data_IF_278332575284
#
_entry.id   IF_278332575284
#
_cell.length_a   1.000
_cell.length_b   1.000
_cell.length_c   1.000
_cell.angle_alpha   90.00
_cell.angle_beta   90.00
_cell.angle_gamma   90.00
#
_symmetry.space_group_name_H-M   'P 1'
#
loop_
_entity.id
_entity.type
_entity.pdbx_description
1 polymer ?
#
# COMPACT_ATOMS: atom_id res chain seq x y z
N UNK A 1 12.31 17.27 -13.06
CA UNK A 1 12.09 17.04 -11.82
C UNK A 1 11.29 15.67 -10.88
N UNK A 2 11.42 15.82 -10.00
CA UNK A 2 11.17 14.16 -9.38
C UNK A 2 9.67 13.82 -8.86
N UNK A 3 9.16 12.91 -9.31
CA UNK A 3 7.70 12.31 -9.06
C UNK A 3 8.01 11.99 -7.47
N UNK A 4 6.61 12.72 -7.02
CA UNK A 4 6.24 12.61 -5.35
C UNK A 4 6.73 10.71 -5.51
N UNK A 5 6.67 10.39 -4.21
CA UNK A 5 6.65 9.18 -4.07
C UNK A 5 6.22 8.49 -2.83
N UNK A 6 5.28 7.49 -2.92
CA UNK A 6 4.78 7.24 -1.69
C UNK A 6 5.50 5.60 -1.14
N UNK A 7 5.02 5.71 0.53
CA UNK A 7 5.33 4.53 0.52
C UNK A 7 3.96 3.77 1.24
N UNK A 8 3.72 2.93 1.26
CA UNK A 8 2.46 1.75 1.76
C UNK A 8 3.05 1.07 2.46
N UNK A 9 2.16 0.73 4.19
CA UNK A 9 2.83 0.53 5.15
C UNK A 9 2.10 -0.37 5.85
N UNK A 10 1.65 -1.95 6.11
CA UNK A 10 0.88 -2.68 6.83
C UNK A 10 2.25 -3.58 7.19
N UNK A 11 1.22 -4.44 8.44
CA UNK A 11 2.45 -5.26 9.09
C UNK A 11 2.88 -6.53 8.45
N UNK A 12 2.13 -6.97 7.45
CA UNK A 12 2.99 -8.38 6.60
C UNK A 12 3.49 -7.82 5.38
N UNK A 13 2.88 -6.91 5.19
CA UNK A 13 3.44 -6.64 3.28
C UNK A 13 2.58 -7.62 2.41
N UNK A 14 1.65 -7.82 2.57
CA UNK A 14 1.17 -9.14 1.64
C UNK A 14 -0.44 -9.10 1.31
N UNK A 15 -0.91 -8.15 2.02
CA UNK A 15 -2.70 -8.09 1.48
C UNK A 15 -2.63 -6.36 1.15
N UNK A 16 -3.18 -5.45 2.40
CA UNK A 16 -3.68 -3.85 2.45
C UNK A 16 -2.57 -3.39 1.32
N UNK A 17 -1.41 -3.25 2.34
CA UNK A 17 -0.19 -2.75 1.51
C UNK A 17 -0.15 -3.01 0.11
N UNK A 18 0.04 -4.14 -0.39
CA UNK A 18 0.33 -4.53 -2.14
C UNK A 18 -1.02 -4.15 -2.26
N UNK A 19 -2.05 -4.13 -2.01
CA UNK A 19 -3.53 -4.01 -3.10
C UNK A 19 -3.04 -2.19 -3.51
N UNK A 20 -3.31 -1.35 -2.25
CA UNK A 20 -2.17 0.11 -2.29
C UNK A 20 -1.65 0.33 -3.22
N UNK A 21 -0.62 0.02 -3.17
CA UNK A 21 0.51 -0.08 -3.93
C UNK A 21 0.51 -0.43 -5.56
N UNK A 22 -0.51 -1.42 -5.01
CA UNK A 22 -1.17 -1.97 -6.91
C UNK A 22 -2.21 -0.95 -7.64
N UNK A 23 -2.84 -0.30 -7.04
CA UNK A 23 -3.41 0.82 -7.45
C UNK A 23 -2.94 2.10 -7.78
N UNK A 24 -1.95 2.42 -6.76
CA UNK A 24 -1.32 3.65 -7.17
C UNK A 24 -0.55 3.52 -8.34
N UNK A 25 0.36 2.36 -9.01
CA UNK A 25 1.16 2.38 -9.63
C UNK A 25 0.09 2.33 -10.94
N UNK A 26 -1.21 1.80 -10.95
CA UNK A 26 -1.82 1.58 -11.84
C UNK A 26 -2.38 2.86 -12.76
N UNK A 27 -3.22 3.33 -11.60
CA UNK A 27 -4.09 5.15 -11.49
C UNK A 27 -2.76 5.84 -11.72
N UNK A 28 -1.65 6.21 -11.43
CA UNK A 28 -0.52 6.67 -11.16
C UNK A 28 0.03 6.77 -12.72
N UNK A 29 -0.35 5.84 -13.47
CA UNK A 29 0.89 5.45 -14.93
C UNK A 29 2.20 6.25 -14.71
N UNK A 30 2.80 5.79 -14.03
CA UNK A 30 4.78 6.36 -13.75
C UNK A 30 4.82 7.95 -13.64
N UNK A 31 3.84 8.73 -12.72
CA UNK A 31 4.06 10.07 -12.44
C UNK A 31 4.32 9.98 -10.37
N UNK A 32 3.60 8.92 -10.19
CA UNK A 32 3.91 8.97 -8.50
C UNK A 32 5.12 7.56 -8.39
N UNK A 33 6.34 7.03 -7.74
CA UNK A 33 7.01 6.56 -7.47
C UNK A 33 6.69 5.84 -5.69
N UNK A 34 6.23 4.63 -6.44
CA UNK A 34 5.33 3.68 -5.25
C UNK A 34 6.52 2.26 -4.80
N UNK A 35 6.27 2.11 -3.06
CA UNK A 35 6.69 1.60 -2.40
C UNK A 35 5.98 1.28 -1.60
N UNK A 36 6.54 0.09 -0.67
CA UNK A 36 5.38 -0.94 0.13
C UNK A 36 6.34 -2.01 0.53
N UNK A 37 6.02 -1.97 2.05
CA UNK A 37 6.95 -2.89 2.85
C UNK A 37 5.56 -3.19 4.14
N UNK A 38 6.18 -3.92 5.05
CA UNK A 38 5.78 -4.46 6.30
C UNK A 38 7.02 -4.45 7.57
N UNK A 39 6.07 -4.23 8.78
CA UNK A 39 6.78 -4.59 9.65
C UNK A 39 7.20 -5.94 10.22
N UNK A 40 6.30 -6.74 9.52
CA UNK A 40 6.92 -8.02 9.90
C UNK A 40 6.60 -8.87 8.53
N UNK A 41 7.00 -8.52 7.05
CA UNK A 41 6.72 -9.24 6.21
C UNK A 41 6.73 -11.40 6.16
N UNK A 42 5.40 -11.33 5.41
CA UNK A 42 4.92 -12.32 5.04
C UNK A 42 6.00 -12.96 4.06
N UNK A 43 6.22 -14.15 3.56
CA UNK A 43 6.94 -15.26 2.17
C UNK A 43 6.52 -14.60 0.92
N UNK A 44 5.17 -14.38 1.23
CA UNK A 44 4.32 -14.56 -0.04
C UNK A 44 2.90 -13.28 0.04
N UNK A 45 2.57 -13.10 -0.79
CA UNK A 45 1.20 -12.20 -1.19
C UNK A 45 0.49 -13.14 -0.78
N UNK A 46 -0.85 -12.49 -0.17
CA UNK A 46 -2.03 -13.29 0.32
C UNK A 46 -2.61 -13.27 -0.94
N UNK A 47 -3.06 -14.99 -0.99
CA UNK A 47 -3.97 -15.38 -2.78
C UNK A 47 -5.11 -14.30 -3.02
N UNK A 48 -6.03 -14.74 -2.23
CA UNK A 48 -7.25 -13.80 -1.69
C UNK A 48 -6.76 -12.20 -2.34
N UNK A 49 -5.77 -11.81 -2.06
CA UNK A 49 -5.81 -10.54 -1.98
C UNK A 49 -5.53 -10.14 -4.10
N UNK A 50 -4.47 -11.29 -4.23
CA UNK A 50 -3.88 -11.63 -5.88
C UNK A 50 -5.17 -11.20 -6.63
N UNK A 51 -6.13 -12.17 -6.39
CA UNK A 51 -7.42 -12.81 -6.62
C UNK A 51 -8.73 -11.61 -6.66
N UNK A 52 -8.68 -10.37 -5.47
CA UNK A 52 -8.96 -9.64 -5.68
C UNK A 52 -9.21 -8.19 -6.54
N UNK A 53 -7.30 -8.21 -7.05
CA UNK A 53 -6.90 -7.44 -7.58
C UNK A 53 -6.92 -7.34 -9.26
N UNK A 54 -6.95 -8.79 -8.95
CA UNK A 54 -6.92 -9.39 -10.38
C UNK A 54 -8.21 -9.24 -11.24
N UNK A 55 -9.76 -9.33 -10.84
CA UNK A 55 -10.42 -8.90 -10.86
C UNK A 55 -10.88 -7.47 -12.06
N UNK A 56 -10.09 -6.79 -11.30
CA UNK A 56 -9.49 -5.41 -11.92
C UNK A 56 -8.76 -4.84 -12.64
N UNK A 57 -7.81 -6.38 -13.27
CA UNK A 57 -6.86 -5.96 -14.39
C UNK A 57 -5.43 -5.83 -13.23
N UNK A 58 -5.30 -6.04 -12.35
CA UNK A 58 -4.62 -5.13 -11.60
C UNK A 58 -3.51 -6.90 -10.98
N UNK A 59 -2.27 -7.20 -11.35
CA UNK A 59 -1.68 -8.22 -11.59
C UNK A 59 -0.47 -7.77 -10.09
N UNK A 60 -0.41 -8.48 -8.82
CA UNK A 60 0.34 -8.20 -7.35
C UNK A 60 0.74 -10.02 -6.83
N UNK A 61 0.22 -10.64 -8.34
CA UNK A 61 1.00 -11.75 -7.88
C UNK A 61 2.37 -12.21 -8.10
N UNK A 62 3.41 -11.54 -8.27
CA UNK A 62 4.92 -11.50 -8.84
C UNK A 62 5.31 -10.37 -7.74
N UNK A 63 4.47 -9.86 -6.69
CA UNK A 63 5.45 -8.73 -5.79
C UNK A 63 6.09 -9.91 -4.73
N UNK A 64 6.78 -9.27 -4.29
CA UNK A 64 7.27 -9.83 -2.88
C UNK A 64 7.26 -9.00 -1.93
N UNK A 65 6.58 -9.41 -0.29
CA UNK A 65 6.54 -8.75 0.76
C UNK A 65 7.98 -8.59 1.08
N UNK A 66 7.89 -6.85 1.96
CA UNK A 66 9.45 -6.80 1.78
C UNK A 66 9.11 -6.23 3.44
N UNK A 67 10.56 -5.86 3.92
CA UNK A 67 10.95 -5.61 5.65
C UNK A 67 10.60 -3.72 5.55
N UNK A 68 10.08 -3.03 6.18
CA UNK A 68 9.97 -1.51 6.18
C UNK A 68 11.78 -0.91 7.12
N UNK A 69 12.63 -0.45 6.09
CA UNK A 69 13.58 0.11 6.17
C UNK A 69 13.69 1.42 6.84
N UNK A 70 14.50 2.30 7.43
CA UNK A 70 14.25 3.49 7.88
C UNK A 70 14.80 4.33 6.43
N UNK A 71 15.46 3.84 5.68
CA UNK A 71 15.62 4.30 3.87
C UNK A 71 14.48 4.65 3.41
N UNK A 72 13.50 3.86 3.69
CA UNK A 72 12.93 3.48 2.41
C UNK A 72 11.70 4.80 3.02
N UNK A 73 11.74 4.82 3.98
CA UNK A 73 10.93 6.08 4.42
C UNK A 73 11.29 7.22 4.50
N UNK A 74 12.29 7.49 4.60
CA UNK A 74 13.48 8.76 4.44
C UNK A 74 13.11 8.85 2.92
N UNK A 75 13.11 8.30 1.98
CA UNK A 75 13.14 8.59 0.46
C UNK A 75 11.73 8.88 0.32
N UNK A 76 10.91 8.41 1.09
CA UNK A 76 9.27 8.81 0.78
C UNK A 76 9.06 9.93 0.90
N UNK A 77 8.00 10.76 0.09
CA UNK A 77 7.36 12.17 0.37
C UNK A 77 6.20 12.16 1.19
N UNK A 78 5.36 10.76 0.58
CA UNK A 78 4.28 10.59 1.50
C UNK A 78 4.37 8.62 2.39
N UNK A 79 3.90 8.59 3.33
CA UNK A 79 3.85 7.41 4.38
C UNK A 79 2.41 7.34 4.58
N UNK A 80 2.02 6.08 4.07
CA UNK A 80 0.39 5.31 4.15
C UNK A 80 0.46 4.41 4.97
N UNK A 81 0.11 4.27 5.92
CA UNK A 81 0.16 3.23 7.22
C UNK A 81 -1.09 2.52 7.67
N UNK A 82 -0.90 1.64 7.33
CA UNK A 82 -2.35 0.17 7.51
C UNK A 82 -2.60 -0.43 8.26
N UNK A 83 -2.33 -0.26 9.63
CA UNK A 83 -2.30 -0.83 10.45
C UNK A 83 -0.82 -1.62 11.52
N UNK A 84 0.45 -0.66 11.00
CA UNK A 84 1.67 -1.02 11.69
C UNK A 84 1.92 -0.23 12.82
N UNK A 85 0.91 0.44 13.37
CA UNK A 85 0.99 0.94 14.84
C UNK A 85 2.15 1.94 15.18
N UNK A 86 2.94 1.86 16.17
CA UNK A 86 4.12 2.56 16.75
C UNK A 86 5.79 1.86 15.70
N UNK A 87 5.49 0.45 15.04
CA UNK A 87 6.41 0.21 14.24
C UNK A 87 6.74 0.93 13.03
N UNK A 88 6.28 2.20 12.85
CA UNK A 88 6.73 2.94 11.49
C UNK A 88 7.18 4.03 12.10
N UNK A 89 8.82 3.76 11.56
CA UNK A 89 9.77 5.33 11.71
C UNK A 89 8.73 6.72 11.26
N UNK A 90 8.94 7.75 12.30
CA UNK A 90 8.53 9.18 11.63
C UNK A 90 9.51 10.27 11.88
N UNK A 91 9.38 10.57 10.53
CA UNK A 91 10.57 11.40 10.20
C UNK A 91 9.53 13.27 10.05
N UNK A 92 10.45 14.50 10.30
CA UNK A 92 9.63 15.58 10.26
C UNK A 92 9.46 15.78 8.47
N UNK A 93 8.64 16.41 8.30
CA UNK A 93 8.60 16.96 7.34
C UNK A 93 7.95 16.13 5.91
N UNK A 94 7.25 15.22 6.53
CA UNK A 94 6.76 14.26 5.26
C UNK A 94 5.14 14.33 5.53
N UNK A 95 4.69 14.04 4.78
CA UNK A 95 3.21 13.86 4.59
C UNK A 95 2.99 12.03 5.40
N UNK A 96 1.91 12.30 6.54
CA UNK A 96 1.85 10.98 7.25
C UNK A 96 0.74 10.53 7.14
N UNK A 97 -0.29 9.16 6.94
CA UNK A 97 -1.52 9.20 6.98
C UNK A 97 -1.89 7.63 7.68
N UNK A 98 -2.76 7.57 8.32
CA UNK A 98 -3.46 6.18 8.94
C UNK A 98 -4.59 5.68 8.58
N UNK A 99 -4.23 5.14 7.85
CA UNK A 99 -5.73 4.29 6.68
C UNK A 99 -6.12 3.21 7.69
N UNK A 100 -7.29 3.79 8.68
CA UNK A 100 -7.67 2.19 9.46
C UNK A 100 -8.80 1.63 8.43
N UNK A 101 -7.85 0.25 8.25
CA UNK A 101 -8.95 -0.93 7.12
C UNK A 101 -8.75 -1.93 7.89
N UNK A 102 -9.94 -3.04 7.60
CA UNK A 102 -10.12 -4.31 8.15
C UNK A 102 -8.57 -5.13 7.65
N UNK A 103 -8.35 -5.92 8.31
CA UNK A 103 -7.14 -6.89 7.90
C UNK A 103 -7.97 -7.82 7.11
N UNK A 104 -7.44 -8.02 5.51
CA UNK A 104 -7.99 -9.75 4.85
C UNK A 104 -7.73 -10.79 5.17
N UNK A 105 -6.90 -10.72 6.15
CA UNK A 105 -6.05 -12.14 6.58
C UNK A 105 -7.02 -12.90 7.06
N UNK A 106 -7.02 -14.17 6.51
CA UNK A 106 -7.88 -15.17 7.07
C UNK A 106 -9.43 -14.60 5.93
N UNK A 107 -9.57 -13.65 5.91
CA UNK A 107 -11.12 -13.12 5.08
C UNK A 107 -11.79 -13.95 3.91
N UNK A 108 -12.71 -14.28 3.68
CA UNK A 108 -13.40 -14.74 2.22
C UNK A 108 -13.01 -13.44 1.48
N UNK A 109 -13.30 -14.09 0.00
CA UNK A 109 -13.26 -13.05 -1.22
C UNK A 109 -14.12 -11.91 -1.04
N UNK A 110 -15.44 -12.29 -0.50
CA UNK A 110 -16.28 -11.23 -0.57
C UNK A 110 -15.92 -9.97 0.52
N UNK A 111 -15.36 -10.29 1.76
CA UNK A 111 -14.95 -9.41 2.46
C UNK A 111 -13.92 -8.48 2.22
N UNK A 112 -12.93 -8.85 1.19
CA UNK A 112 -11.80 -8.58 1.08
C UNK A 112 -11.82 -7.91 -0.11
N UNK A 113 -13.26 -7.97 -1.05
CA UNK A 113 -13.45 -7.06 -2.13
C UNK A 113 -13.98 -5.47 -1.57
N UNK A 114 -14.29 -5.74 0.05
CA UNK A 114 -14.62 -4.31 0.26
C UNK A 114 -13.73 -3.67 0.46
N UNK A 115 -12.43 -4.44 1.24
CA UNK A 115 -11.45 -3.77 1.83
C UNK A 115 -10.80 -3.49 0.52
N UNK A 116 -10.88 -3.83 -0.78
CA UNK A 116 -9.77 -3.50 -1.92
C UNK A 116 -10.41 -2.36 -2.46
N UNK A 117 -11.96 -2.16 -2.69
CA UNK A 117 -12.72 -0.82 -2.96
C UNK A 117 -12.49 0.33 -2.28
N UNK A 118 -12.42 0.12 -0.78
CA UNK A 118 -11.98 1.09 0.40
C UNK A 118 -11.22 1.92 -0.27
N UNK A 119 -9.95 0.77 -0.43
CA UNK A 119 -8.15 1.34 -0.41
C UNK A 119 -8.66 1.89 -2.05
N UNK A 120 -9.02 1.75 -2.99
CA UNK A 120 -9.21 2.14 -4.27
C UNK A 120 -9.41 3.78 -4.70
N UNK A 121 -10.87 3.88 -3.53
CA UNK A 121 -11.39 4.86 -2.73
C UNK A 121 -9.96 6.38 -2.45
N UNK A 122 -9.28 5.27 -1.61
CA UNK A 122 -8.45 6.28 -0.57
C UNK A 122 -6.91 6.25 -1.47
N UNK A 123 -6.65 5.93 -2.18
CA UNK A 123 -5.79 6.10 -3.53
C UNK A 123 -6.10 6.82 -4.52
N UNK A 124 -7.08 6.85 -5.09
CA UNK A 124 -7.48 8.08 -5.84
C UNK A 124 -8.02 9.53 -5.01
N UNK A 125 -7.90 9.38 -3.95
CA UNK A 125 -8.12 11.02 -3.63
C UNK A 125 -6.25 11.20 -2.98
N UNK A 126 -5.91 10.89 -2.57
CA UNK A 126 -4.20 10.57 -2.22
C UNK A 126 -3.51 10.66 -4.09
N UNK A 127 -3.57 10.73 -4.36
CA UNK A 127 -3.08 10.64 -5.94
C UNK A 127 -3.67 11.85 -6.56
N UNK A 128 -4.55 12.28 -6.29
CA UNK A 128 -5.44 13.63 -6.49
C UNK A 128 -4.42 14.32 -5.98
N UNK A 129 -4.24 14.27 -4.81
CA UNK A 129 -3.61 15.57 -3.80
C UNK A 129 -1.75 15.41 -3.91
N UNK A 130 -1.13 14.53 -4.36
CA UNK A 130 0.06 14.53 -4.93
C UNK A 130 0.40 15.19 -6.27
N UNK A 131 -0.77 15.10 -6.90
CA UNK A 131 -0.19 15.92 -8.64
C UNK A 131 -1.27 16.70 -8.80
N UNK A 132 -2.05 17.35 -7.78
CA UNK A 132 -2.71 18.33 -7.72
C UNK A 132 -1.90 19.23 -7.08
#
# INVERSE_FOLDING_TARGET
MSKPSVLFVCVHNAGRSQMAAGFMRELGQGRVEVLSAGSAPKDSINPIAVEAMAELGIDIANNTPKILTPEAVQASDAVITMGCGDACPFYPGKRYEDWVLDDPAGQGIESVRVIRDEIKERVETLLAELLG
#
